data_IF_954072243933
#
_entry.id   IF_954072243933
#
_cell.length_a   1.000
_cell.length_b   1.000
_cell.length_c   1.000
_cell.angle_alpha   90.00
_cell.angle_beta   90.00
_cell.angle_gamma   90.00
#
_symmetry.space_group_name_H-M   'P 1'
#
loop_
_entity.id
_entity.type
_entity.pdbx_description
1 polymer ?
#
# COMPACT_ATOMS: atom_id res chain seq x y z
N UNK A 1 -13.62 1.81 0.44
CA UNK A 1 -12.09 2.15 0.89
C UNK A 1 -12.49 1.04 2.29
N UNK A 2 -11.29 0.17 2.62
CA UNK A 2 -10.77 -0.75 3.16
C UNK A 2 -9.91 -0.13 4.36
N UNK A 3 -9.92 -0.60 5.59
CA UNK A 3 -8.95 -0.58 6.60
C UNK A 3 -7.67 -0.32 6.06
N UNK A 4 -6.93 -1.74 5.28
CA UNK A 4 -5.54 -1.78 5.03
C UNK A 4 -4.98 -0.50 3.61
N UNK A 5 -6.08 -0.47 2.70
CA UNK A 5 -6.07 0.62 1.94
C UNK A 5 -5.60 1.68 2.49
N UNK A 6 -6.46 2.56 3.48
CA UNK A 6 -6.33 3.50 4.67
C UNK A 6 -4.94 3.65 4.84
N UNK A 7 -4.50 2.16 5.73
CA UNK A 7 -3.04 2.47 6.08
C UNK A 7 -2.32 2.70 5.61
N UNK A 8 -2.15 1.99 4.38
CA UNK A 8 -0.92 2.08 3.41
C UNK A 8 -0.82 2.98 2.52
N UNK A 9 -2.33 3.92 2.30
CA UNK A 9 -1.79 5.15 1.97
C UNK A 9 -1.42 6.58 2.99
N UNK A 10 -1.86 6.14 4.13
CA UNK A 10 -1.37 6.68 5.20
C UNK A 10 0.18 6.73 5.15
N UNK A 11 0.80 5.27 5.19
CA UNK A 11 1.97 5.15 5.66
C UNK A 11 2.78 5.66 4.51
N UNK A 12 2.52 5.66 2.89
CA UNK A 12 3.13 6.23 2.14
C UNK A 12 2.83 7.73 1.82
N UNK A 13 2.40 8.36 2.16
CA UNK A 13 1.51 9.91 2.22
C UNK A 13 2.56 10.34 3.19
N UNK A 14 2.90 9.76 4.94
CA UNK A 14 3.54 9.92 5.91
C UNK A 14 5.36 9.94 5.39
N UNK A 15 5.85 8.64 4.22
CA UNK A 15 6.87 9.00 3.85
C UNK A 15 7.25 9.92 2.65
N UNK A 16 6.66 10.75 2.60
CA UNK A 16 6.75 11.38 1.06
C UNK A 16 6.25 11.82 -0.35
N UNK A 17 5.14 10.00 -0.56
CA UNK A 17 4.92 10.11 -1.96
C UNK A 17 3.31 10.65 -1.52
N UNK A 18 3.42 11.04 -3.22
CA UNK A 18 1.69 11.41 -3.73
C UNK A 18 1.29 10.11 -3.75
N UNK A 19 0.14 10.03 -2.91
CA UNK A 19 -0.72 8.59 -3.24
C UNK A 19 -2.11 8.81 -3.92
N UNK A 20 -2.54 8.00 -4.95
CA UNK A 20 -3.66 8.26 -5.10
C UNK A 20 -4.35 6.94 -5.01
N UNK A 21 -5.83 7.07 -4.42
CA UNK A 21 -6.16 5.51 -4.29
C UNK A 21 -7.70 5.74 -4.45
N UNK A 22 -8.12 4.24 -5.01
CA UNK A 22 -9.28 4.04 -5.72
C UNK A 22 -9.28 4.55 -7.02
N UNK A 23 -8.33 4.10 -7.68
CA UNK A 23 -8.02 5.03 -9.15
C UNK A 23 -8.85 3.99 -10.36
N UNK A 24 -9.83 4.43 -10.96
CA UNK A 24 -10.18 4.13 -12.12
C UNK A 24 -9.30 4.19 -13.07
N UNK A 25 -8.79 3.07 -14.00
CA UNK A 25 -7.89 2.88 -14.90
C UNK A 25 -8.48 2.96 -16.06
N UNK A 26 -7.87 2.93 -17.73
CA UNK A 26 -8.15 2.71 -18.53
C UNK A 26 -9.65 2.77 -18.86
N UNK A 27 -10.26 3.98 -19.07
CA UNK A 27 -11.48 4.59 -19.69
C UNK A 27 -11.87 3.96 -20.69
N UNK A 28 -13.15 4.07 -21.42
CA UNK A 28 -13.28 2.79 -22.49
C UNK A 28 -14.21 3.72 -23.36
N UNK A 29 -14.67 3.61 -24.87
CA UNK A 29 -15.46 4.58 -25.44
C UNK A 29 -16.71 4.29 -24.86
N UNK A 30 -16.84 3.13 -24.68
CA UNK A 30 -18.39 3.12 -24.43
C UNK A 30 -18.59 3.66 -22.87
N UNK A 31 -17.92 4.26 -22.09
CA UNK A 31 -18.61 4.01 -20.93
C UNK A 31 -17.52 3.54 -19.87
N UNK A 32 -17.68 3.77 -18.63
CA UNK A 32 -16.32 2.45 -17.55
C UNK A 32 -15.23 2.73 -17.64
N UNK A 33 -14.59 1.85 -16.69
CA UNK A 33 -13.11 1.61 -17.38
C UNK A 33 -12.87 0.27 -17.03
N UNK A 34 -11.03 -0.09 -17.01
CA UNK A 34 -10.66 -1.35 -17.40
C UNK A 34 -10.44 -1.82 -16.13
N UNK A 35 -10.15 -1.23 -14.90
CA UNK A 35 -9.67 -1.39 -13.75
C UNK A 35 -10.14 -0.16 -12.27
N UNK A 36 -10.04 -0.49 -11.48
CA UNK A 36 -9.68 0.13 -10.72
C UNK A 36 -8.90 -0.30 -9.50
N UNK A 37 -7.55 0.79 -9.49
CA UNK A 37 -6.56 0.79 -8.76
C UNK A 37 -6.97 1.12 -7.43
N UNK A 38 -6.33 0.51 -6.11
CA UNK A 38 -6.56 0.26 -4.71
C UNK A 38 -5.27 1.65 -4.25
N UNK A 39 -4.23 1.33 -4.20
CA UNK A 39 -3.21 2.25 -3.63
C UNK A 39 -2.45 2.46 -5.12
N UNK A 40 -1.89 3.98 -5.60
CA UNK A 40 -0.79 4.04 -6.41
C UNK A 40 -0.22 5.58 -5.43
N UNK A 41 1.30 5.15 -5.35
CA UNK A 41 2.08 6.00 -4.61
C UNK A 41 3.46 6.45 -5.88
N UNK A 42 3.92 7.46 -5.87
CA UNK A 42 5.00 8.09 -6.50
C UNK A 42 5.90 9.06 -5.22
N UNK A 43 7.06 8.56 -5.30
CA UNK A 43 8.02 9.82 -4.91
C UNK A 43 9.13 10.11 -5.21
N UNK A 44 9.00 11.48 -5.79
CA UNK A 44 9.93 12.02 -6.80
C UNK A 44 11.07 11.95 -6.54
N UNK A 45 11.68 12.42 -5.38
CA UNK A 45 12.95 12.59 -4.86
C UNK A 45 13.93 10.70 -5.30
N UNK A 46 13.14 9.96 -4.87
CA UNK A 46 13.48 8.57 -4.62
C UNK A 46 13.84 7.88 -6.24
N UNK A 47 12.92 8.66 -7.35
CA UNK A 47 12.09 8.28 -8.05
C UNK A 47 11.66 6.57 -8.27
N UNK A 48 10.88 6.99 -6.91
CA UNK A 48 10.35 5.35 -6.52
C UNK A 48 8.57 5.50 -6.68
N UNK A 49 7.95 4.58 -8.19
CA UNK A 49 6.76 4.16 -7.98
C UNK A 49 6.36 3.00 -7.55
N UNK A 50 5.05 3.10 -6.69
CA UNK A 50 4.66 1.79 -6.38
C UNK A 50 2.95 1.39 -6.33
N UNK A 51 2.61 0.55 -7.26
CA UNK A 51 1.07 -0.41 -7.10
C UNK A 51 0.86 -1.01 -5.84
N UNK A 52 0.05 -1.07 -5.15
CA UNK A 52 -0.11 -1.70 -3.92
C UNK A 52 -1.68 -2.22 -4.02
N UNK A 53 -2.16 -3.61 -4.13
CA UNK A 53 -3.25 -4.07 -3.74
C UNK A 53 -3.66 -5.29 -2.55
N UNK A 54 -4.40 -4.13 -1.39
CA UNK A 54 -4.61 -4.79 -0.23
C UNK A 54 -6.01 -5.78 -0.37
N UNK A 55 -5.37 -7.09 0.19
CA UNK A 55 -7.09 -8.23 0.55
C UNK A 55 -6.73 -8.25 1.71
N UNK A 56 -7.92 -8.69 2.30
CA UNK A 56 -7.94 -9.70 3.50
C UNK A 56 -8.67 -10.70 2.70
N UNK A 57 -9.09 -11.05 1.80
CA UNK A 57 -9.64 -12.51 1.08
C UNK A 57 -8.28 -13.77 1.43
N UNK A 58 -9.20 -15.08 1.94
CA UNK A 58 -8.96 -16.00 2.62
C UNK A 58 -9.09 -17.04 1.02
N UNK A 59 -8.78 -16.90 0.13
CA UNK A 59 -9.34 -17.62 -1.33
C UNK A 59 -7.86 -18.42 -1.46
N UNK A 60 -8.19 -19.38 -2.32
CA UNK A 60 -6.36 -19.96 -2.83
C UNK A 60 -5.47 -18.99 -3.46
N UNK A 61 -4.31 -19.64 -3.75
CA UNK A 61 -3.30 -19.22 -4.18
C UNK A 61 -3.87 -18.91 -5.80
N UNK A 62 -4.22 -19.89 -6.53
CA UNK A 62 -4.83 -19.68 -7.92
C UNK A 62 -5.63 -18.43 -8.06
N UNK A 63 -6.55 -18.29 -6.98
CA UNK A 63 -7.64 -17.42 -7.65
C UNK A 63 -7.19 -16.03 -7.23
N UNK A 64 -5.96 -15.77 -5.86
CA UNK A 64 -5.50 -14.32 -5.99
C UNK A 64 -4.67 -14.70 -7.32
N UNK A 65 -3.65 -15.46 -7.74
CA UNK A 65 -2.99 -15.13 -8.61
C UNK A 65 -3.70 -14.41 -10.42
N UNK A 66 -5.16 -15.16 -10.20
CA UNK A 66 -6.06 -14.72 -11.68
C UNK A 66 -6.45 -12.83 -11.13
N UNK A 67 -6.88 -12.92 -9.71
CA UNK A 67 -7.10 -11.52 -9.29
C UNK A 67 -6.28 -10.42 -9.13
N UNK A 68 -5.06 -10.59 -8.71
CA UNK A 68 -3.85 -9.71 -8.78
C UNK A 68 -3.27 -9.70 -10.16
N UNK A 69 -3.63 -10.59 -11.32
CA UNK A 69 -2.71 -10.77 -12.53
C UNK A 69 -3.71 -9.51 -13.61
N UNK A 70 -5.18 -9.10 -13.01
CA UNK A 70 -6.06 -8.27 -13.63
C UNK A 70 -5.16 -7.03 -13.33
N UNK A 71 -5.56 -6.91 -12.05
CA UNK A 71 -5.14 -5.38 -10.84
C UNK A 71 -3.78 -5.32 -11.25
N UNK A 72 -2.63 -5.92 -11.76
CA UNK A 72 -1.61 -5.75 -12.16
C UNK A 72 -1.10 -5.51 -13.34
N UNK A 73 -1.63 -6.07 -14.43
CA UNK A 73 -1.17 -5.84 -15.69
C UNK A 73 -1.84 -4.66 -16.15
N UNK A 74 -3.42 -3.75 -15.67
CA UNK A 74 -3.84 -3.14 -15.25
C UNK A 74 -3.06 -1.88 -14.96
N UNK A 75 -2.34 -2.06 -13.98
CA UNK A 75 -1.45 -1.42 -12.98
C UNK A 75 -0.16 -0.54 -14.26
N UNK A 76 0.49 -1.94 -14.79
CA UNK A 76 1.68 -1.81 -15.83
C UNK A 76 0.97 -0.78 -17.20
N UNK A 77 0.03 -1.35 -17.56
CA UNK A 77 -0.65 -0.47 -18.82
C UNK A 77 -0.91 0.75 -18.19
N UNK A 78 -2.25 1.39 -17.29
CA UNK A 78 -2.30 2.62 -17.19
C UNK A 78 -1.96 3.33 -16.22
N UNK A 79 -1.23 2.92 -14.95
CA UNK A 79 -0.42 4.05 -14.41
C UNK A 79 0.18 5.39 -14.42
N UNK A 80 1.51 4.75 -16.14
CA UNK A 80 1.50 6.00 -16.71
C UNK A 80 1.26 7.45 -17.50
N UNK A 81 -0.21 6.90 -17.03
CA UNK A 81 -0.76 7.89 -18.09
C UNK A 81 -1.62 8.76 -16.90
N UNK A 82 -1.78 8.42 -15.45
CA UNK A 82 -1.60 9.18 -14.49
C UNK A 82 -0.70 10.39 -14.04
N UNK A 83 -0.02 10.21 -14.62
CA UNK A 83 1.32 10.91 -14.25
C UNK A 83 1.66 11.62 -15.64
N UNK A 84 0.81 12.07 -16.49
CA UNK A 84 1.46 13.08 -17.69
C UNK A 84 2.18 14.26 -17.64
N UNK A 85 3.07 14.25 -17.96
CA UNK A 85 3.92 15.74 -17.68
C UNK A 85 5.10 15.49 -16.79
N UNK A 86 5.41 14.57 -15.91
CA UNK A 86 6.10 13.79 -15.08
C UNK A 86 6.70 12.56 -15.28
N UNK A 87 8.21 12.92 -15.38
CA UNK A 87 9.30 11.37 -15.23
C UNK A 87 9.56 10.39 -14.74
N UNK A 88 8.63 9.39 -14.87
CA UNK A 88 8.23 8.03 -13.94
C UNK A 88 9.54 7.67 -13.90
N UNK A 89 9.94 6.84 -13.21
CA UNK A 89 10.66 5.75 -13.08
C UNK A 89 10.03 4.62 -14.01
N UNK A 90 11.19 3.48 -15.18
CA UNK A 90 10.53 2.15 -16.07
C UNK A 90 9.44 1.51 -14.86
N UNK A 91 10.44 0.91 -13.42
CA UNK A 91 9.48 0.25 -13.14
C UNK A 91 8.61 0.54 -11.73
N UNK A 92 7.36 -0.43 -11.91
CA UNK A 92 6.26 -0.06 -10.69
C UNK A 92 6.60 -1.45 -9.75
N UNK A 93 6.99 -1.00 -8.98
CA UNK A 93 6.80 -2.27 -7.59
C UNK A 93 5.50 -2.50 -7.36
N UNK A 94 5.13 -3.64 -7.87
CA UNK A 94 3.53 -4.00 -7.58
C UNK A 94 3.75 -4.88 -6.28
N UNK A 95 2.87 -4.82 -5.52
CA UNK A 95 2.68 -5.14 -3.86
C UNK A 95 1.24 -5.73 -3.72
N UNK A 96 1.49 -6.92 -3.37
CA UNK A 96 -0.07 -7.70 -3.13
C UNK A 96 0.24 -8.15 -1.33
N UNK A 97 -0.45 -6.56 -0.84
CA UNK A 97 -0.92 -6.97 1.00
C UNK A 97 -1.74 -7.84 1.18
N UNK A 98 -1.58 -8.94 1.89
CA UNK A 98 -2.38 -9.83 2.39
C UNK A 98 -2.33 -10.04 3.68
N UNK A 99 -3.67 -9.97 4.33
CA UNK A 99 -4.23 -10.27 5.56
C UNK A 99 -4.25 -11.43 5.71
N UNK A 100 -4.57 -12.95 5.21
CA UNK A 100 -4.53 -13.93 5.40
C UNK A 100 -3.82 -14.78 4.87
N UNK A 101 -2.22 -14.49 4.91
CA UNK A 101 -1.39 -14.92 3.77
C UNK A 101 0.01 -15.51 5.05
N UNK A 102 1.21 -16.36 4.26
CA UNK A 102 2.49 -16.65 4.98
C UNK A 102 2.92 -16.06 3.71
N UNK A 103 3.89 -15.14 3.27
CA UNK A 103 4.65 -15.46 2.51
C UNK A 103 5.82 -16.72 2.47
N UNK A 104 5.94 -17.67 3.51
CA UNK A 104 7.00 -18.66 4.33
C UNK A 104 7.50 -19.09 2.70
N UNK A 105 6.20 -19.43 2.09
CA UNK A 105 6.70 -20.56 0.65
C UNK A 105 5.89 -19.94 -0.89
N UNK A 106 5.32 -18.84 -0.52
CA UNK A 106 5.00 -17.94 -1.92
C UNK A 106 5.78 -16.66 -1.66
N UNK A 107 6.31 -16.19 -2.53
CA UNK A 107 7.22 -15.07 -2.36
C UNK A 107 6.59 -13.91 -3.14
N UNK A 108 5.96 -14.45 -4.68
CA UNK A 108 5.83 -13.72 -5.33
C UNK A 108 3.88 -14.18 -5.68
N UNK A 109 3.03 -13.01 -6.34
CA UNK A 109 1.83 -13.45 -6.91
C UNK A 109 1.71 -12.72 -8.12
N UNK A 110 1.57 -12.99 -9.05
CA UNK A 110 0.67 -12.02 -10.25
C UNK A 110 2.23 -11.34 -10.97
N UNK A 111 3.38 -11.96 -10.28
CA UNK A 111 4.71 -11.30 -10.60
C UNK A 111 5.05 -9.94 -9.35
N UNK A 112 3.94 -9.19 -8.59
CA UNK A 112 4.08 -8.80 -7.78
C UNK A 112 4.60 -9.36 -6.54
N UNK A 113 5.45 -8.43 -5.37
CA UNK A 113 5.92 -8.78 -4.33
C UNK A 113 4.44 -9.16 -3.67
N UNK A 114 4.90 -10.20 -2.46
CA UNK A 114 4.00 -10.01 -1.37
C UNK A 114 4.27 -9.52 -0.29
N UNK A 115 3.70 -8.90 0.49
CA UNK A 115 3.25 -8.25 1.63
C UNK A 115 2.55 -8.81 2.85
N UNK A 116 2.82 -9.22 3.69
CA UNK A 116 1.91 -9.35 5.27
C UNK A 116 1.53 -8.34 5.71
N UNK A 117 0.33 -8.40 6.37
CA UNK A 117 -0.07 -7.46 7.25
C UNK A 117 1.35 -7.12 8.46
N UNK A 118 1.94 -8.44 8.73
CA UNK A 118 2.43 -8.24 10.03
C UNK A 118 4.06 -7.34 9.85
N UNK A 119 4.44 -7.64 8.03
CA UNK A 119 5.33 -7.01 7.69
C UNK A 119 5.31 -5.33 7.23
N UNK A 120 3.76 -5.47 7.14
CA UNK A 120 3.70 -3.62 7.00
C UNK A 120 3.55 -2.96 8.31
N UNK A 121 3.19 -3.29 9.73
CA UNK A 121 3.18 -3.49 10.05
C UNK A 121 4.26 -2.84 11.39
N UNK A 122 5.57 -4.21 11.09
CA UNK A 122 6.61 -4.08 11.12
C UNK A 122 7.54 -3.02 10.70
N UNK A 123 6.97 -2.02 9.49
CA UNK A 123 8.06 -1.41 8.61
C UNK A 123 7.24 -0.37 9.42
N UNK A 124 5.91 0.03 9.44
CA UNK A 124 5.29 0.91 10.11
C UNK A 124 6.15 1.75 11.66
N UNK A 125 5.94 0.49 12.32
CA UNK A 125 6.58 0.55 13.75
C UNK A 125 8.22 0.92 13.68
N UNK A 126 8.57 0.28 12.81
CA UNK A 126 10.26 0.77 12.65
C UNK A 126 10.56 1.91 12.67
N UNK A 127 9.40 2.73 11.40
CA UNK A 127 9.56 4.08 11.31
C UNK A 127 9.15 4.95 12.23
N UNK A 128 8.21 4.66 13.12
CA UNK A 128 7.35 5.35 14.18
C UNK A 128 7.73 5.17 15.50
N UNK A 129 8.29 4.29 16.11
CA UNK A 129 8.04 4.05 17.67
C UNK A 129 9.05 4.59 18.47
N UNK A 130 10.16 4.95 17.59
CA UNK A 130 11.22 6.13 18.37
C UNK A 130 10.55 7.18 18.62
N UNK A 131 9.50 8.11 17.79
CA UNK A 131 9.10 9.16 18.08
C UNK A 131 8.20 9.29 19.11
N UNK A 132 8.68 9.80 19.86
CA UNK A 132 7.56 10.80 21.26
C UNK A 132 6.18 11.47 20.59
N UNK A 133 5.46 11.34 20.56
CA UNK A 133 4.38 12.05 20.67
C UNK A 133 4.10 13.47 21.17
N UNK A 134 5.13 13.79 22.27
CA UNK A 134 5.12 14.51 22.91
C UNK A 134 6.37 16.01 22.07
N UNK A 135 7.15 15.13 21.35
CA UNK A 135 8.58 15.61 20.47
C UNK A 135 8.37 15.26 19.18
N UNK A 136 7.54 14.41 17.91
CA UNK A 136 7.20 14.27 17.35
C UNK A 136 6.12 13.50 16.78
N UNK A 137 5.27 14.06 16.71
CA UNK A 137 3.90 13.23 16.92
C UNK A 137 3.50 13.04 15.33
N UNK A 138 2.84 12.18 15.49
CA UNK A 138 2.52 11.76 13.53
C UNK A 138 1.51 12.43 13.53
N UNK A 139 1.02 13.58 12.58
CA UNK A 139 -0.01 14.54 11.64
C UNK A 139 -1.74 14.04 11.96
N UNK A 140 -2.15 14.70 12.60
CA UNK A 140 -3.60 14.49 12.95
C UNK A 140 -4.52 13.99 11.19
N UNK A 141 -3.96 14.39 10.20
CA UNK A 141 -4.63 14.24 9.03
C UNK A 141 -4.25 12.32 8.82
N UNK A 142 -3.13 11.94 9.78
CA UNK A 142 -2.64 10.34 9.78
C UNK A 142 -3.49 9.42 10.78
N UNK A 143 -4.44 9.07 10.94
CA UNK A 143 -5.47 8.91 12.07
C UNK A 143 -4.96 7.67 12.68
N UNK A 144 -4.79 6.88 11.44
CA UNK A 144 -4.14 5.11 11.42
C UNK A 144 -3.00 5.25 12.02
N UNK A 145 -1.82 5.88 11.70
CA UNK A 145 -0.43 5.98 11.98
C UNK A 145 -0.34 6.38 13.22
N UNK A 146 -0.98 7.46 13.43
CA UNK A 146 -1.21 7.79 14.95
C UNK A 146 -1.57 7.22 15.86
N UNK A 147 -2.34 6.51 15.85
CA UNK A 147 -3.66 5.49 16.52
C UNK A 147 -1.85 4.69 17.09
N UNK A 148 -1.00 4.23 15.78
CA UNK A 148 -0.07 2.92 15.85
C UNK A 148 1.30 3.78 16.69
N UNK A 149 1.28 5.11 16.38
CA UNK A 149 2.43 5.68 17.48
C UNK A 149 2.01 5.83 19.31
N UNK A 150 0.55 6.15 19.13
CA UNK A 150 0.09 6.17 20.80
C UNK A 150 0.52 4.50 21.11
N UNK A 151 -0.35 3.51 20.52
CA UNK A 151 0.26 1.95 20.77
C UNK A 151 1.34 1.48 20.98
N UNK A 152 2.49 2.17 20.50
CA UNK A 152 3.69 2.43 20.40
C UNK A 152 4.13 2.98 21.76
N UNK A 153 3.88 3.88 22.09
CA UNK A 153 4.21 4.95 23.29
C UNK A 153 3.47 4.66 24.43
N UNK A 154 2.54 3.76 24.64
CA UNK A 154 1.57 3.14 25.49
C UNK A 154 1.77 2.13 26.06
N UNK A 155 2.67 1.20 25.55
CA UNK A 155 2.82 -0.19 25.09
C UNK A 155 3.21 -1.18 26.09
N UNK A 156 4.38 -0.21 27.45
CA UNK A 156 4.82 -0.98 28.62
C UNK A 156 3.69 -0.46 30.12
N UNK A 157 2.93 0.82 29.66
CA UNK A 157 1.74 1.05 30.22
C UNK A 157 0.39 0.19 30.18
N UNK A 158 0.66 -0.42 29.34
CA UNK A 158 -0.62 -1.26 29.32
C UNK A 158 0.03 -3.02 29.32
N UNK A 159 1.32 -2.79 29.75
CA UNK A 159 1.26 -4.62 29.86
C UNK A 159 1.71 -5.22 28.79
N UNK A 160 1.99 -4.62 27.68
CA UNK A 160 2.41 -5.59 26.33
C UNK A 160 3.51 -5.91 26.38
N UNK A 161 3.71 -7.29 26.08
CA UNK A 161 4.89 -7.99 26.36
C UNK A 161 5.50 -7.55 24.35
#
# INVERSE_FOLDING_TARGET
>A
MNHLEQLVAEWYEYRGYFVRRNVQVGKRDKGGYDCELDVVAFHPEKQHLVHVEPSMDAHTWAKREERFAKKFSAGRNHIPALFKGIVLPSEIEQIALLGFASNANVKVLAGGRIMTTAELFAEIVAGISDKRVAKAAVPEQYPLLRTIQFACEHRHAANWR
#
